data_IF_209302267868
#
_entry.id   IF_209302267868
#
_cell.length_a   1.000
_cell.length_b   1.000
_cell.length_c   1.000
_cell.angle_alpha   90.00
_cell.angle_beta   90.00
_cell.angle_gamma   90.00
#
_symmetry.space_group_name_H-M   'P 1'
#
loop_
_entity.id
_entity.type
_entity.pdbx_description
1 polymer ?
#
# COMPACT_ATOMS: atom_id res chain seq x y z
N UNK A 1 53.10 -70.08 78.67
CA UNK A 1 52.58 -71.29 78.48
C UNK A 1 51.37 -71.72 79.55
N UNK A 2 49.81 -70.97 79.38
CA UNK A 2 49.44 -70.52 80.72
C UNK A 2 47.68 -70.91 79.73
N UNK A 3 46.98 -72.03 80.65
CA UNK A 3 45.65 -72.42 80.94
C UNK A 3 44.50 -71.62 81.62
N UNK A 4 43.77 -72.05 80.86
CA UNK A 4 42.16 -72.07 81.41
C UNK A 4 41.31 -70.52 81.79
N UNK A 5 40.16 -71.00 81.17
CA UNK A 5 38.92 -70.26 81.43
C UNK A 5 38.72 -70.05 83.03
N UNK A 6 38.22 -69.43 83.48
CA UNK A 6 36.58 -70.10 84.13
C UNK A 6 35.48 -69.21 83.40
N UNK A 7 33.94 -69.46 83.42
CA UNK A 7 33.10 -69.78 84.02
C UNK A 7 32.40 -69.13 85.64
N UNK A 8 31.10 -68.88 85.06
CA UNK A 8 30.58 -68.81 86.87
C UNK A 8 30.11 -67.00 86.08
N UNK A 9 28.56 -66.98 86.30
CA UNK A 9 27.76 -66.74 87.22
C UNK A 9 27.84 -65.34 88.12
N UNK A 10 26.52 -64.64 88.53
CA UNK A 10 25.09 -64.68 89.13
C UNK A 10 24.78 -63.83 88.60
N UNK A 11 23.54 -64.13 88.53
CA UNK A 11 22.13 -63.12 89.23
C UNK A 11 22.64 -61.93 89.72
N UNK A 12 21.78 -60.77 89.13
CA UNK A 12 20.80 -60.07 89.76
C UNK A 12 20.21 -58.85 89.26
N UNK A 13 18.92 -58.26 89.82
CA UNK A 13 18.46 -57.36 89.54
C UNK A 13 17.49 -56.79 87.89
N UNK A 14 16.49 -57.44 88.07
CA UNK A 14 14.98 -56.82 87.16
C UNK A 14 15.30 -55.67 87.53
N UNK A 15 15.04 -54.67 86.04
CA UNK A 15 15.05 -53.05 85.61
C UNK A 15 15.63 -52.90 84.43
N UNK A 16 14.20 -52.39 83.94
CA UNK A 16 13.79 -51.79 82.72
C UNK A 16 14.77 -50.74 82.55
N UNK A 17 14.82 -51.35 80.84
CA UNK A 17 15.15 -50.95 79.72
C UNK A 17 15.74 -50.79 78.76
N UNK A 18 14.69 -50.89 77.55
CA UNK A 18 14.83 -51.83 76.02
C UNK A 18 14.57 -50.60 75.27
N UNK A 19 15.45 -50.12 74.73
CA UNK A 19 15.68 -49.38 73.43
C UNK A 19 16.28 -50.45 72.00
N UNK A 20 16.00 -50.78 71.42
CA UNK A 20 16.70 -51.24 70.22
C UNK A 20 16.98 -50.16 69.02
N UNK A 21 18.41 -49.61 68.89
CA UNK A 21 18.66 -48.99 67.78
C UNK A 21 18.73 -49.74 66.50
N UNK A 22 17.77 -49.79 65.26
CA UNK A 22 17.86 -50.30 64.11
C UNK A 22 17.81 -49.39 63.07
N UNK A 23 19.37 -49.53 62.90
CA UNK A 23 20.04 -48.40 61.62
C UNK A 23 18.81 -48.17 60.13
N UNK A 24 18.21 -46.55 60.57
CA UNK A 24 17.16 -46.37 59.13
C UNK A 24 18.03 -45.66 57.85
N UNK A 25 17.92 -46.82 56.73
CA UNK A 25 18.37 -46.53 55.58
C UNK A 25 17.91 -44.57 55.11
N UNK A 26 18.48 -43.71 55.10
CA UNK A 26 18.36 -42.51 54.23
C UNK A 26 18.69 -42.56 53.07
N UNK A 27 17.15 -41.82 52.37
CA UNK A 27 17.47 -42.17 50.68
C UNK A 27 18.11 -40.70 50.52
N UNK A 28 19.17 -41.00 50.14
CA UNK A 28 20.13 -39.02 48.87
C UNK A 28 18.82 -38.47 49.12
N UNK A 29 18.71 -37.08 49.92
CA UNK A 29 17.89 -36.38 49.57
C UNK A 29 18.85 -35.94 48.52
N UNK A 30 18.06 -35.98 46.76
CA UNK A 30 18.16 -35.39 45.71
C UNK A 30 17.69 -33.73 45.94
N UNK A 31 19.36 -33.08 46.15
CA UNK A 31 18.94 -31.23 46.78
C UNK A 31 18.58 -31.03 45.56
N UNK A 32 16.92 -30.79 45.16
CA UNK A 32 17.00 -30.09 44.11
C UNK A 32 17.13 -28.68 44.07
N UNK A 33 18.09 -28.28 43.57
CA UNK A 33 18.95 -27.24 43.38
C UNK A 33 18.28 -25.81 42.97
N UNK A 34 17.66 -25.18 43.68
CA UNK A 34 16.86 -23.45 43.26
C UNK A 34 17.61 -22.98 41.88
N UNK A 35 18.77 -23.57 41.62
CA UNK A 35 20.15 -23.49 40.01
C UNK A 35 19.14 -24.25 39.16
N UNK A 36 18.79 -25.49 39.06
CA UNK A 36 17.95 -25.88 38.33
C UNK A 36 16.42 -25.61 38.07
N UNK A 37 15.90 -25.62 38.61
CA UNK A 37 14.28 -24.87 38.50
C UNK A 37 14.63 -23.28 37.87
N UNK A 38 15.52 -22.86 38.34
CA UNK A 38 16.09 -21.44 37.67
C UNK A 38 16.31 -21.57 35.77
N UNK A 39 17.70 -22.80 35.86
CA UNK A 39 17.67 -22.84 34.65
C UNK A 39 16.43 -23.56 33.71
N UNK A 40 15.70 -24.23 34.30
CA UNK A 40 14.64 -25.02 33.22
C UNK A 40 13.75 -23.68 33.06
N UNK A 41 13.08 -22.67 33.93
CA UNK A 41 12.53 -21.72 33.79
C UNK A 41 12.77 -20.92 32.30
N UNK A 42 14.46 -20.30 32.48
CA UNK A 42 14.75 -19.71 31.53
C UNK A 42 14.71 -20.50 29.98
N UNK A 43 15.24 -21.40 30.01
CA UNK A 43 14.98 -22.28 28.87
C UNK A 43 13.55 -22.35 28.50
N UNK A 44 12.48 -22.59 29.47
CA UNK A 44 11.26 -22.46 28.91
C UNK A 44 10.76 -21.17 28.54
N UNK A 45 11.44 -19.97 29.03
CA UNK A 45 11.32 -18.91 29.00
C UNK A 45 11.62 -18.59 27.10
N UNK A 46 13.06 -19.08 27.04
CA UNK A 46 13.93 -18.51 26.08
C UNK A 46 13.01 -19.37 24.98
N UNK A 47 12.72 -20.66 24.77
CA UNK A 47 11.77 -21.39 23.78
C UNK A 47 10.67 -20.49 23.81
N UNK A 48 9.42 -20.29 24.87
CA UNK A 48 8.56 -19.72 24.30
C UNK A 48 8.62 -18.53 23.15
N UNK A 49 9.76 -17.37 24.12
CA UNK A 49 9.84 -16.49 23.21
C UNK A 49 10.55 -16.88 22.20
N UNK A 50 11.27 -17.63 21.82
CA UNK A 50 11.68 -18.42 20.12
C UNK A 50 10.42 -18.56 19.27
N UNK A 51 9.71 -19.61 19.85
CA UNK A 51 8.28 -20.17 19.22
C UNK A 51 7.91 -18.96 18.61
N UNK A 52 7.59 -18.18 19.54
CA UNK A 52 6.62 -16.67 19.91
C UNK A 52 7.04 -16.31 18.22
N UNK A 53 8.25 -15.55 18.01
CA UNK A 53 9.02 -15.12 17.39
C UNK A 53 8.87 -15.90 15.54
N UNK A 54 9.20 -17.44 15.62
CA UNK A 54 9.38 -18.46 14.60
C UNK A 54 8.07 -18.13 13.96
N UNK A 55 6.75 -18.28 14.83
CA UNK A 55 5.44 -18.49 14.37
C UNK A 55 4.92 -16.93 13.80
N UNK A 56 4.98 -15.89 14.71
CA UNK A 56 4.58 -14.83 13.94
C UNK A 56 4.33 -14.43 13.16
N UNK A 57 5.16 -14.43 11.86
CA UNK A 57 5.33 -14.26 10.41
C UNK A 57 4.23 -14.94 9.71
N UNK A 58 3.79 -16.12 10.26
CA UNK A 58 2.98 -17.18 9.93
C UNK A 58 1.35 -16.43 10.38
N UNK A 59 1.40 -16.35 11.63
CA UNK A 59 -0.22 -15.30 11.70
C UNK A 59 0.04 -14.36 11.38
N UNK A 60 0.85 -13.65 10.36
CA UNK A 60 0.80 -12.57 9.53
C UNK A 60 0.78 -11.50 10.50
N UNK A 61 1.29 -11.16 12.05
CA UNK A 61 1.82 -9.79 12.59
C UNK A 61 2.99 -9.51 11.90
N UNK A 62 2.30 -8.60 10.95
CA UNK A 62 3.57 -7.71 10.49
C UNK A 62 3.98 -6.65 12.32
N UNK A 63 4.96 -6.26 12.08
CA UNK A 63 5.37 -5.28 13.25
C UNK A 63 5.34 -4.35 12.84
N UNK A 64 5.01 -3.58 11.64
CA UNK A 64 4.91 -2.43 11.02
C UNK A 64 3.83 -1.91 9.73
N UNK A 65 3.00 -0.85 10.55
CA UNK A 65 1.92 -0.64 9.73
C UNK A 65 2.02 -0.26 8.31
N UNK A 66 1.04 -0.14 7.37
CA UNK A 66 0.68 0.59 6.21
C UNK A 66 1.63 1.63 6.04
N UNK A 67 0.76 2.71 7.44
CA UNK A 67 1.25 3.65 7.80
C UNK A 67 2.62 4.00 8.14
N UNK A 68 3.08 3.23 8.52
CA UNK A 68 4.91 3.21 8.61
C UNK A 68 6.17 3.33 7.36
N UNK A 69 5.15 1.88 6.44
CA UNK A 69 5.34 2.17 4.84
C UNK A 69 5.41 3.06 4.13
N UNK A 70 4.30 4.00 4.43
CA UNK A 70 3.57 5.17 3.39
C UNK A 70 5.01 6.76 4.00
N UNK A 71 4.99 6.19 5.30
CA UNK A 71 6.09 7.42 5.87
C UNK A 71 7.17 7.51 5.66
N UNK A 72 7.77 6.01 5.50
CA UNK A 72 9.27 5.80 4.82
C UNK A 72 9.30 6.16 3.06
N UNK A 73 8.58 5.57 2.30
CA UNK A 73 8.11 6.29 1.15
C UNK A 73 7.34 7.33 0.19
N UNK A 74 6.92 8.08 1.38
CA UNK A 74 6.31 9.65 0.89
C UNK A 74 7.47 10.83 1.43
N UNK A 75 7.41 11.78 0.66
CA UNK A 75 8.00 12.98 1.46
C UNK A 75 6.81 13.26 2.48
N UNK A 76 7.54 14.34 3.08
CA UNK A 76 6.56 14.63 4.67
C UNK A 76 5.25 15.43 3.87
N UNK A 77 4.29 14.91 4.65
CA UNK A 77 2.88 15.86 4.84
C UNK A 77 2.42 15.78 5.97
N UNK A 78 1.33 16.96 5.95
CA UNK A 78 1.02 16.83 7.45
C UNK A 78 -0.56 16.27 7.45
N UNK A 79 -0.63 15.61 6.06
CA UNK A 79 -2.23 14.61 6.36
C UNK A 79 -1.58 13.34 6.23
N UNK A 80 -0.39 12.61 6.50
CA UNK A 80 0.39 11.69 7.09
C UNK A 80 0.17 11.49 8.60
N UNK A 81 0.14 12.76 9.75
CA UNK A 81 0.22 12.70 10.70
C UNK A 81 -1.89 12.28 11.43
N UNK A 82 -2.60 12.96 10.39
CA UNK A 82 -3.89 12.26 10.50
C UNK A 82 -4.68 11.95 10.10
N UNK A 83 -4.21 11.11 9.11
CA UNK A 83 -5.28 9.95 8.95
C UNK A 83 -4.61 8.78 8.99
N UNK A 84 -5.33 7.48 8.70
CA UNK A 84 -4.85 5.97 8.95
C UNK A 84 -5.50 5.76 7.40
N UNK A 85 -4.20 5.09 6.49
CA UNK A 85 -5.08 4.19 5.50
C UNK A 85 -4.69 2.62 5.78
N UNK A 86 -5.38 1.97 4.48
CA UNK A 86 -4.93 0.85 4.73
C UNK A 86 -4.58 0.46 3.31
N UNK A 87 -3.40 0.17 2.78
CA UNK A 87 -3.08 -0.54 1.50
C UNK A 87 -3.63 -1.59 1.11
N UNK A 88 -4.37 -1.28 -0.20
CA UNK A 88 -5.36 -2.95 -0.64
C UNK A 88 -4.78 -2.88 -1.99
N UNK A 89 -4.79 -3.73 -2.69
CA UNK A 89 -4.40 -4.13 -3.81
C UNK A 89 -5.29 -4.40 -4.60
N UNK A 90 -5.73 -3.41 -5.75
CA UNK A 90 -6.72 -3.29 -6.35
C UNK A 90 -6.73 -3.09 -7.62
N UNK A 91 -6.70 -4.33 -8.67
CA UNK A 91 -6.66 -4.36 -9.90
C UNK A 91 -7.38 -2.88 -11.20
N UNK A 92 -6.49 -2.20 -11.85
CA UNK A 92 -6.68 -1.42 -12.66
C UNK A 92 -7.97 -1.79 -13.66
N UNK A 93 -8.80 -1.21 -13.91
CA UNK A 93 -9.86 -1.91 -15.14
C UNK A 93 -9.30 -0.92 -16.63
N UNK A 94 -8.08 -1.88 -16.84
CA UNK A 94 -7.99 -1.12 -18.14
C UNK A 94 -8.09 -1.41 -19.29
N UNK A 95 -9.23 -2.24 -19.16
CA UNK A 95 -9.40 -2.50 -21.21
C UNK A 95 -9.70 -1.56 -22.09
N UNK A 96 -9.46 -1.77 -22.99
CA UNK A 96 -8.71 -0.93 -24.15
C UNK A 96 -10.38 -0.69 -24.45
N UNK A 97 -11.44 -1.93 -25.39
CA UNK A 97 -12.62 -1.43 -25.35
C UNK A 97 -13.49 -1.09 -24.30
N UNK A 98 -13.81 -2.27 -24.26
CA UNK A 98 -14.90 -2.51 -22.98
C UNK A 98 -14.41 -3.15 -21.88
N UNK A 99 -14.36 -2.03 -20.66
CA UNK A 99 -14.41 -2.28 -19.26
C UNK A 99 -15.05 -3.33 -18.78
N UNK A 100 -15.07 -4.80 -18.19
CA UNK A 100 -16.05 -5.30 -17.31
C UNK A 100 -16.78 -4.33 -16.15
N UNK A 101 -15.98 -3.32 -15.47
CA UNK A 101 -16.78 -2.65 -14.60
C UNK A 101 -15.93 -1.22 -14.81
N UNK A 102 -16.25 -0.42 -15.87
CA UNK A 102 -15.94 0.85 -16.15
C UNK A 102 -15.77 1.71 -15.25
N UNK A 103 -14.58 2.90 -14.63
CA UNK A 103 -14.94 3.77 -13.68
C UNK A 103 -15.87 4.81 -14.30
N UNK A 104 -16.42 5.72 -13.05
CA UNK A 104 -17.89 6.53 -13.45
C UNK A 104 -17.13 7.80 -14.26
N UNK A 105 -15.49 8.06 -14.24
CA UNK A 105 -14.55 8.66 -14.66
C UNK A 105 -14.72 8.32 -16.12
N UNK A 106 -15.18 7.43 -16.52
CA UNK A 106 -14.60 7.09 -18.21
C UNK A 106 -15.78 6.88 -19.07
N UNK A 107 -15.70 8.03 -19.89
CA UNK A 107 -16.69 8.32 -21.15
C UNK A 107 -16.36 7.18 -21.85
N UNK A 108 -17.39 6.84 -22.50
CA UNK A 108 -17.67 5.54 -23.77
C UNK A 108 -17.14 6.11 -25.18
N UNK A 109 -17.82 6.20 -26.38
CA UNK A 109 -17.09 7.04 -27.50
C UNK A 109 -18.06 8.09 -28.03
N UNK A 110 -18.11 8.84 -26.69
CA UNK A 110 -18.34 10.00 -26.76
C UNK A 110 -18.60 10.90 -25.62
N UNK A 111 -18.85 12.37 -24.83
CA UNK A 111 -19.52 12.85 -23.30
C UNK A 111 -20.51 12.48 -22.91
N UNK A 112 -20.67 12.34 -21.66
CA UNK A 112 -21.20 12.23 -20.95
C UNK A 112 -21.86 13.13 -19.86
N UNK A 113 -22.61 13.46 -19.52
CA UNK A 113 -22.52 14.83 -18.28
C UNK A 113 -22.83 13.63 -17.23
N UNK A 114 -23.15 12.50 -17.11
CA UNK A 114 -22.51 12.02 -15.50
C UNK A 114 -21.69 11.46 -15.77
N UNK A 115 -20.55 11.28 -16.69
CA UNK A 115 -19.31 11.37 -16.38
C UNK A 115 -18.54 12.75 -15.92
N UNK A 116 -19.05 13.81 -16.62
CA UNK A 116 -18.19 15.35 -16.52
C UNK A 116 -18.89 15.80 -14.76
N UNK A 117 -20.15 15.29 -14.07
CA UNK A 117 -20.32 15.62 -12.73
C UNK A 117 -19.32 14.82 -11.86
N UNK A 118 -19.38 13.66 -12.15
CA UNK A 118 -18.66 12.54 -11.73
C UNK A 118 -16.48 13.48 -11.50
N UNK A 119 -16.26 13.71 -12.59
CA UNK A 119 -15.22 14.73 -12.39
C UNK A 119 -15.02 15.91 -11.71
N UNK A 120 -16.04 16.53 -11.81
CA UNK A 120 -16.59 17.81 -11.17
C UNK A 120 -16.22 17.43 -9.90
N UNK A 121 -17.17 16.77 -9.28
CA UNK A 121 -17.16 16.37 -7.48
C UNK A 121 -15.87 15.88 -7.22
N UNK A 122 -14.89 15.81 -7.88
CA UNK A 122 -13.72 15.19 -7.30
C UNK A 122 -12.49 16.35 -7.82
N UNK A 123 -12.23 17.02 -8.80
CA UNK A 123 -11.29 17.78 -9.17
C UNK A 123 -11.61 19.27 -8.11
N UNK A 124 -11.94 19.19 -7.42
CA UNK A 124 -12.69 20.17 -6.59
C UNK A 124 -11.17 20.73 -5.72
N UNK A 125 -10.88 21.79 -6.11
CA UNK A 125 -9.75 22.36 -5.31
C UNK A 125 -9.86 22.66 -4.12
N UNK A 126 -9.60 21.98 -3.15
CA UNK A 126 -10.26 22.07 -2.06
C UNK A 126 -8.83 22.36 -1.02
N UNK A 127 -8.42 23.85 -0.16
CA UNK A 127 -7.49 24.24 0.49
C UNK A 127 -8.02 24.10 1.98
N UNK A 128 -6.91 23.71 2.56
CA UNK A 128 -7.20 23.88 4.29
C UNK A 128 -5.77 24.64 4.99
N UNK A 129 -6.22 24.76 6.59
CA UNK A 129 -5.18 25.32 6.92
C UNK A 129 -3.83 23.99 7.24
N UNK A 130 -2.12 24.61 7.20
CA UNK A 130 -1.82 24.02 7.52
C UNK A 130 -0.49 24.96 8.88
N UNK A 131 -0.03 24.60 10.10
CA UNK A 131 0.86 25.51 10.63
C UNK A 131 2.20 25.75 10.11
N UNK A 132 2.68 26.91 10.75
CA UNK A 132 3.97 27.36 10.52
C UNK A 132 5.16 26.32 10.69
N UNK A 133 5.03 25.08 11.81
CA UNK A 133 6.23 24.22 11.80
C UNK A 133 5.16 23.35 10.81
N UNK A 134 4.98 22.57 9.55
CA UNK A 134 4.26 22.03 9.07
C UNK A 134 5.22 22.77 7.57
N UNK A 135 4.95 23.78 7.44
CA UNK A 135 5.38 25.06 6.49
C UNK A 135 7.26 24.59 6.45
N UNK A 136 7.54 24.91 7.46
CA UNK A 136 8.80 24.38 7.97
C UNK A 136 9.49 23.17 7.52
N UNK A 137 8.40 22.35 7.45
CA UNK A 137 9.04 20.42 7.60
C UNK A 137 8.80 20.23 5.99
N UNK A 138 7.88 21.13 5.51
CA UNK A 138 7.94 21.03 4.03
C UNK A 138 9.00 21.54 3.52
N UNK A 139 9.68 22.37 3.90
CA UNK A 139 11.44 23.23 2.94
C UNK A 139 10.66 24.38 2.61
N UNK A 140 9.26 25.21 2.89
CA UNK A 140 9.09 26.53 2.53
C UNK A 140 9.35 27.60 3.51
N UNK A 141 9.29 28.58 3.16
CA UNK A 141 9.66 29.67 4.22
C UNK A 141 8.34 30.52 3.99
N UNK A 142 7.84 30.26 5.34
CA UNK A 142 6.34 30.66 6.15
C UNK A 142 6.29 32.35 6.23
N UNK A 143 7.41 33.16 5.90
CA UNK A 143 7.19 34.67 5.35
C UNK A 143 6.69 34.33 4.26
N UNK A 144 7.04 33.57 3.12
CA UNK A 144 6.11 33.68 1.69
C UNK A 144 4.85 32.93 1.60
N UNK A 145 4.37 32.17 2.42
CA UNK A 145 3.18 31.33 2.23
C UNK A 145 2.21 32.07 2.85
N UNK A 146 1.32 32.28 1.94
CA UNK A 146 0.23 32.57 2.29
C UNK A 146 -0.78 31.89 3.45
N UNK A 147 -1.22 33.14 4.05
CA UNK A 147 -2.36 32.66 5.63
C UNK A 147 -3.73 32.99 4.75
N UNK A 148 -4.35 32.12 5.72
CA UNK A 148 -6.10 32.46 5.98
C UNK A 148 -6.56 34.07 6.82
N UNK A 149 -7.38 34.54 6.17
CA UNK A 149 -7.76 35.68 6.53
C UNK A 149 -7.94 35.76 8.50
N UNK A 150 -7.30 36.55 9.20
CA UNK A 150 -7.34 35.95 11.13
C UNK A 150 -9.29 36.04 11.32
N UNK A 151 -10.32 36.98 10.31
CA UNK A 151 -11.71 36.63 10.40
C UNK A 151 -12.13 35.44 10.09
N UNK A 152 -11.70 34.08 9.44
CA UNK A 152 -12.03 32.96 9.33
C UNK A 152 -11.66 32.59 10.76
N UNK A 153 -11.07 32.74 12.20
CA UNK A 153 -10.88 32.15 12.78
C UNK A 153 -10.15 31.07 13.13
N UNK A 154 -8.97 30.48 12.21
CA UNK A 154 -8.16 29.34 11.89
C UNK A 154 -6.93 29.86 12.85
N UNK A 155 -7.01 30.98 13.32
CA UNK A 155 -5.58 31.37 14.35
C UNK A 155 -4.49 31.73 13.10
N UNK A 156 -3.47 32.89 14.22
CA UNK A 156 -2.77 33.57 13.45
C UNK A 156 -1.78 32.98 12.51
N UNK A 157 -1.58 31.71 12.18
CA UNK A 157 -0.22 31.22 11.71
C UNK A 157 -0.99 29.61 11.08
N UNK A 158 -2.33 30.08 10.49
CA UNK A 158 -2.98 28.59 9.61
C UNK A 158 -2.99 29.12 8.28
N UNK A 159 -1.65 28.58 7.69
CA UNK A 159 -0.80 28.71 6.25
C UNK A 159 -1.92 27.97 5.25
N UNK A 160 -2.05 28.15 4.00
CA UNK A 160 -3.07 27.61 2.86
C UNK A 160 -2.21 26.45 2.22
N UNK A 161 -2.35 25.35 2.48
CA UNK A 161 -1.84 24.68 1.43
C UNK A 161 -3.30 23.32 0.95
N UNK A 162 -2.81 22.69 -0.22
CA UNK A 162 -3.65 21.84 -0.80
C UNK A 162 -2.83 20.42 -1.11
N UNK A 163 -3.64 19.19 -1.03
CA UNK A 163 -3.18 18.01 -1.43
C UNK A 163 -3.20 18.16 -3.10
N UNK A 164 -1.32 17.60 -3.49
CA UNK A 164 -1.37 18.00 -4.99
C UNK A 164 -1.93 16.91 -5.84
N UNK A 165 -2.36 15.80 -5.39
CA UNK A 165 -3.16 14.32 -6.02
C UNK A 165 -4.22 15.18 -7.19
N UNK A 166 -4.75 15.95 -6.22
CA UNK A 166 -6.46 16.74 -6.51
C UNK A 166 -5.78 17.02 -7.60
N UNK A 167 -5.12 18.68 -7.39
CA UNK A 167 -4.29 19.52 -8.48
C UNK A 167 -3.75 18.54 -10.16
N UNK A 168 -3.09 17.43 -9.63
CA UNK A 168 -2.80 16.35 -10.54
C UNK A 168 -4.32 15.80 -11.53
N UNK A 169 -5.31 15.42 -10.65
CA UNK A 169 -6.31 15.40 -11.43
C UNK A 169 -7.15 16.14 -12.01
N UNK A 170 -7.42 17.67 -11.32
CA UNK A 170 -7.73 18.61 -12.49
C UNK A 170 -7.58 19.19 -13.51
N UNK A 171 -5.87 18.75 -13.52
CA UNK A 171 -4.85 18.75 -14.40
C UNK A 171 -5.19 17.96 -15.74
N UNK A 172 -5.94 16.70 -15.15
CA UNK A 172 -5.75 15.50 -16.46
C UNK A 172 -7.39 15.70 -16.97
N UNK A 173 -8.43 16.47 -16.17
CA UNK A 173 -9.37 16.87 -16.23
C UNK A 173 -9.55 18.20 -17.57
N UNK A 174 -8.70 18.85 -17.25
CA UNK A 174 -8.66 19.81 -18.28
C UNK A 174 -8.15 19.35 -19.79
N UNK A 175 -7.13 18.31 -19.67
CA UNK A 175 -6.83 17.84 -21.18
C UNK A 175 -7.70 16.60 -21.64
N UNK A 176 -8.45 16.14 -20.64
CA UNK A 176 -9.81 15.47 -21.11
C UNK A 176 -10.33 16.40 -21.83
N UNK A 177 -11.22 17.69 -21.03
CA UNK A 177 -12.10 18.62 -21.70
C UNK A 177 -11.48 19.03 -23.23
N UNK A 178 -9.93 19.32 -23.55
CA UNK A 178 -9.25 19.23 -24.82
C UNK A 178 -9.30 18.75 -25.92
N UNK A 179 -8.96 16.94 -25.07
CA UNK A 179 -9.76 16.21 -26.23
C UNK A 179 -11.03 16.09 -26.77
N UNK A 180 -11.98 16.22 -25.63
CA UNK A 180 -13.65 16.44 -26.20
C UNK A 180 -14.06 17.69 -26.71
N UNK A 181 -13.28 18.37 -26.52
CA UNK A 181 -13.80 20.02 -27.64
C UNK A 181 -13.71 19.66 -28.64
N UNK A 182 -13.43 18.60 -29.37
CA UNK A 182 -13.56 18.17 -30.49
C UNK A 182 -14.95 17.80 -30.85
N UNK A 183 -16.11 17.44 -29.98
CA UNK A 183 -17.13 16.97 -30.06
C UNK A 183 -18.17 18.55 -30.20
N UNK A 184 -19.16 18.55 -31.24
CA UNK A 184 -20.04 19.53 -30.85
C UNK A 184 -21.11 19.43 -29.42
N UNK A 185 -22.09 20.13 -29.26
CA UNK A 185 -22.96 20.39 -27.76
C UNK A 185 -23.48 19.04 -28.24
N UNK A 186 -24.60 18.35 -29.25
CA UNK A 186 -25.12 17.53 -29.57
C UNK A 186 -24.95 15.99 -29.64
N UNK A 187 -23.08 15.88 -29.51
CA UNK A 187 -22.23 14.61 -29.60
C UNK A 187 -21.92 14.24 -30.80
N UNK A 188 -22.17 14.85 -31.62
CA UNK A 188 -21.22 14.43 -33.39
C UNK A 188 -20.04 15.33 -33.04
N UNK A 189 -19.01 14.13 -33.58
CA UNK A 189 -17.36 14.33 -33.63
C UNK A 189 -17.19 16.16 -34.83
N UNK A 190 -16.58 17.36 -33.99
CA UNK A 190 -16.39 18.07 -35.28
C UNK A 190 -15.46 18.07 -36.46
N UNK A 191 -14.23 16.95 -36.00
CA UNK A 191 -13.63 16.55 -37.08
C UNK A 191 -13.78 14.50 -37.28
N UNK A 192 -13.29 14.32 -39.02
CA UNK A 192 -13.69 12.73 -38.28
C UNK A 192 -12.52 11.72 -37.73
N UNK A 193 -12.89 11.75 -36.48
CA UNK A 193 -12.12 10.66 -35.90
C UNK A 193 -12.54 9.86 -35.78
N UNK A 194 -12.09 7.92 -35.70
CA UNK A 194 -12.54 7.16 -35.88
C UNK A 194 -12.81 6.40 -34.90
N UNK A 195 -13.89 5.60 -34.61
CA UNK A 195 -13.97 5.25 -33.00
C UNK A 195 -12.71 4.96 -32.13
N UNK A 196 -11.93 4.09 -33.06
CA UNK A 196 -10.76 3.67 -32.22
C UNK A 196 -10.07 5.03 -31.90
N UNK A 197 -10.22 6.30 -32.18
CA UNK A 197 -9.53 7.06 -31.41
C UNK A 197 -10.16 7.83 -30.43
N UNK A 198 -11.43 7.79 -30.12
CA UNK A 198 -12.46 8.21 -28.65
C UNK A 198 -12.02 6.49 -27.73
N UNK A 199 -11.86 5.57 -28.04
CA UNK A 199 -11.88 4.57 -27.23
C UNK A 199 -10.51 4.36 -26.64
N UNK A 200 -9.62 5.24 -27.73
CA UNK A 200 -8.32 5.54 -27.13
C UNK A 200 -8.15 6.71 -25.89
N UNK A 201 -8.63 7.56 -26.73
CA UNK A 201 -8.71 9.05 -25.55
C UNK A 201 -10.00 8.69 -24.18
N UNK A 202 -10.54 7.65 -24.59
CA UNK A 202 -11.25 7.67 -23.02
C UNK A 202 -10.40 6.39 -22.36
N UNK A 203 -9.83 5.37 -22.91
CA UNK A 203 -9.19 4.53 -22.15
C UNK A 203 -7.98 4.80 -21.38
N UNK A 204 -6.91 5.76 -22.31
CA UNK A 204 -6.08 6.43 -21.32
C UNK A 204 -6.34 7.33 -20.53
N UNK A 205 -7.20 8.11 -20.59
CA UNK A 205 -7.57 8.92 -19.30
C UNK A 205 -8.14 8.23 -18.17
N UNK A 206 -8.83 7.48 -18.53
CA UNK A 206 -9.19 6.28 -17.51
C UNK A 206 -8.24 5.71 -16.69
N UNK A 207 -7.02 5.14 -17.71
CA UNK A 207 -6.22 4.64 -16.48
C UNK A 207 -5.22 5.39 -15.54
N UNK A 208 -5.17 6.34 -16.28
CA UNK A 208 -4.11 7.75 -15.91
C UNK A 208 -5.19 8.08 -14.53
N UNK A 209 -6.13 8.12 -14.88
CA UNK A 209 -7.01 8.56 -13.26
C UNK A 209 -6.66 7.56 -12.38
N UNK A 210 -7.11 6.43 -12.85
CA UNK A 210 -6.99 5.32 -12.08
C UNK A 210 -5.69 5.29 -11.02
N UNK A 211 -4.69 5.25 -11.98
CA UNK A 211 -3.02 5.63 -11.02
C UNK A 211 -2.79 6.68 -10.53
N UNK A 212 -3.63 7.95 -11.04
CA UNK A 212 -3.29 9.12 -9.87
C UNK A 212 -3.74 8.64 -8.53
N UNK A 213 -5.46 7.61 -9.01
CA UNK A 213 -6.00 7.17 -7.29
C UNK A 213 -4.97 6.18 -6.44
N UNK A 214 -4.54 5.51 -7.19
CA UNK A 214 -4.12 4.41 -6.96
C UNK A 214 -2.79 4.48 -5.91
N UNK A 215 -2.10 5.87 -6.49
CA UNK A 215 -0.93 6.28 -6.33
C UNK A 215 -1.38 6.98 -4.74
N UNK A 216 -2.44 8.26 -4.66
CA UNK A 216 -2.99 8.22 -4.01
C UNK A 216 -2.38 9.82 -3.07
N UNK A 217 -0.85 9.82 -3.96
CA UNK A 217 0.22 11.09 -3.21
C UNK A 217 -0.43 12.04 -2.38
N UNK A 218 0.30 12.62 -1.16
CA UNK A 218 -0.68 13.45 0.12
C UNK A 218 0.54 14.40 -0.06
N UNK A 219 1.26 14.57 -1.24
CA UNK A 219 2.26 15.82 -1.10
C UNK A 219 1.48 17.20 -1.07
N UNK A 220 2.08 18.44 -0.60
CA UNK A 220 1.47 19.60 -0.39
C UNK A 220 1.80 21.06 -1.48
N UNK A 221 0.75 21.71 -1.89
CA UNK A 221 0.97 22.58 -2.70
C UNK A 221 0.62 23.63 -1.72
N UNK A 222 1.54 24.54 -1.60
CA UNK A 222 1.42 25.77 -0.83
C UNK A 222 1.31 27.18 -1.78
N UNK A 223 0.45 28.23 -1.25
CA UNK A 223 0.26 29.59 -2.04
C UNK A 223 0.80 30.79 -1.81
N UNK A 224 1.54 31.31 -2.55
CA UNK A 224 2.05 32.38 -2.27
C UNK A 224 1.65 33.34 -2.97
N UNK A 225 2.34 35.31 -2.33
CA UNK A 225 1.56 36.05 -3.10
C UNK A 225 2.81 36.04 -4.58
N UNK A 226 2.32 36.60 -5.53
CA UNK A 226 3.09 36.88 -6.53
C UNK A 226 2.95 38.19 -7.15
N UNK A 227 3.99 39.05 -8.06
CA UNK A 227 3.80 40.01 -8.43
C UNK A 227 2.95 40.29 -9.44
N UNK A 228 2.56 41.07 -9.70
CA UNK A 228 1.25 41.08 -10.82
C UNK A 228 -0.33 40.15 -10.03
N UNK A 229 -0.47 39.34 -9.30
CA UNK A 229 -1.85 38.98 -8.95
C UNK A 229 -2.24 39.20 -7.45
N UNK A 230 -3.22 39.08 -7.40
CA UNK A 230 -4.30 39.77 -6.22
C UNK A 230 -4.50 38.51 -5.34
N UNK A 231 -4.74 37.46 -6.27
CA UNK A 231 -5.38 36.19 -5.46
C UNK A 231 -3.80 35.45 -5.25
N UNK A 232 -4.19 34.11 -4.32
CA UNK A 232 -3.20 33.39 -4.13
C UNK A 232 -2.68 32.69 -4.68
N UNK A 233 -1.24 32.54 -5.22
CA UNK A 233 -0.92 31.95 -6.26
C UNK A 233 -0.21 30.60 -6.03
N UNK A 234 -0.50 29.34 -6.47
CA UNK A 234 -0.26 27.88 -6.26
C UNK A 234 0.88 27.76 -6.41
N UNK A 235 2.00 27.29 -5.73
CA UNK A 235 3.48 26.86 -5.59
C UNK A 235 3.72 25.62 -6.09
N UNK A 236 3.87 25.35 -7.43
CA UNK A 236 4.37 23.89 -7.88
C UNK A 236 5.39 23.47 -7.70
N UNK A 237 6.18 23.94 -6.82
CA UNK A 237 7.13 23.48 -6.43
C UNK A 237 7.47 22.29 -5.56
N UNK A 238 6.36 21.18 -5.82
CA UNK A 238 6.00 20.48 -4.99
C UNK A 238 7.43 19.43 -4.10
N UNK A 239 7.94 18.74 -3.39
CA UNK A 239 8.84 18.23 -2.93
C UNK A 239 7.87 16.91 -3.04
N UNK A 240 8.68 15.68 -3.90
CA UNK A 240 8.31 14.77 -4.10
C UNK A 240 9.16 13.36 -3.39
N UNK A 241 9.17 12.42 -2.66
CA UNK A 241 9.59 11.01 -2.62
C UNK A 241 9.51 9.84 -3.85
N UNK A 242 10.64 10.62 -5.04
CA UNK A 242 10.22 9.80 -6.43
C UNK A 242 11.08 8.21 -6.14
N UNK A 243 11.09 7.14 -6.97
CA UNK A 243 11.66 6.56 -7.33
C UNK A 243 12.56 6.88 -8.55
N UNK A 244 13.79 5.72 -8.33
CA UNK A 244 15.08 6.47 -9.13
C UNK A 244 14.43 5.73 -10.96
N UNK A 245 14.16 7.30 -11.50
CA UNK A 245 13.96 6.95 -12.80
C UNK A 245 14.80 6.32 -14.01
N UNK A 246 16.38 6.74 -13.97
CA UNK A 246 17.73 6.57 -13.77
C UNK A 246 17.50 4.91 -13.92
N UNK A 247 17.35 4.58 -13.13
CA UNK A 247 17.47 2.91 -12.49
C UNK A 247 16.75 2.46 -13.15
N UNK A 248 15.35 2.86 -13.18
CA UNK A 248 14.23 1.87 -14.08
C UNK A 248 14.48 2.02 -15.46
N UNK A 249 14.56 3.65 -16.07
CA UNK A 249 15.11 2.80 -17.24
C UNK A 249 16.77 2.67 -17.97
N UNK A 250 17.90 2.44 -17.19
CA UNK A 250 18.23 2.00 -17.95
C UNK A 250 18.12 0.37 -17.10
N UNK A 251 17.54 -0.35 -16.63
CA UNK A 251 16.94 -1.39 -16.30
C UNK A 251 16.39 -1.87 -17.38
N UNK A 252 15.51 -1.14 -18.08
CA UNK A 252 14.54 -1.49 -18.86
C UNK A 252 15.45 -1.59 -20.33
N UNK A 253 16.02 -0.55 -20.50
CA UNK A 253 17.09 -0.45 -21.49
C UNK A 253 17.86 -1.87 -21.70
N UNK A 254 18.69 -2.16 -20.44
CA UNK A 254 19.60 -3.58 -20.61
C UNK A 254 18.76 -4.72 -20.99
N UNK A 255 17.11 -5.10 -20.34
CA UNK A 255 16.43 -6.10 -20.65
C UNK A 255 15.54 -6.03 -21.64
N UNK A 256 15.88 -4.63 -22.61
CA UNK A 256 14.77 -5.08 -23.79
C UNK A 256 15.45 -5.78 -25.06
N UNK A 257 14.49 -6.05 -25.64
CA UNK A 257 14.68 -7.42 -27.00
C UNK A 257 14.58 -5.88 -28.13
N UNK A 258 15.57 -6.41 -29.16
CA UNK A 258 15.19 -5.66 -30.41
C UNK A 258 13.54 -5.39 -30.69
N UNK A 259 13.17 -4.47 -30.96
CA UNK A 259 11.74 -3.54 -31.19
C UNK A 259 11.34 -4.92 -32.14
N UNK A 260 11.86 -5.02 -33.42
CA UNK A 260 11.14 -6.28 -34.61
C UNK A 260 10.64 -7.49 -33.78
N UNK A 261 11.52 -7.91 -32.92
CA UNK A 261 10.98 -8.81 -32.13
C UNK A 261 9.95 -9.16 -31.49
N UNK A 262 9.34 -8.29 -30.53
CA UNK A 262 7.82 -7.79 -30.42
C UNK A 262 7.29 -7.88 -31.12
N UNK A 263 7.27 -7.31 -32.63
CA UNK A 263 6.28 -6.86 -33.59
C UNK A 263 6.01 -8.32 -34.14
N UNK A 264 7.08 -9.06 -34.05
CA UNK A 264 7.34 -10.71 -35.19
C UNK A 264 6.76 -11.70 -34.29
N UNK A 265 6.06 -11.39 -33.15
CA UNK A 265 5.70 -12.26 -32.81
C UNK A 265 4.25 -12.91 -33.38
N UNK A 266 3.87 -14.24 -33.49
CA UNK A 266 2.74 -14.95 -34.09
C UNK A 266 2.34 -15.66 -32.68
N UNK A 267 0.58 -15.42 -32.98
CA UNK A 267 -0.18 -16.65 -32.27
C UNK A 267 0.58 -18.05 -32.59
N UNK A 268 0.85 -18.89 -31.59
CA UNK A 268 1.63 -20.00 -31.90
C UNK A 268 0.23 -21.31 -32.16
N UNK A 269 0.78 -22.20 -32.57
CA UNK A 269 -0.67 -22.80 -32.65
C UNK A 269 -1.20 -23.68 -30.88
N UNK A 270 -2.31 -23.76 -30.89
CA UNK A 270 -3.01 -24.03 -29.36
C UNK A 270 -2.91 -23.40 -28.66
N UNK A 271 -2.71 -22.22 -28.36
CA UNK A 271 -2.99 -21.01 -27.82
C UNK A 271 -3.95 -20.82 -27.62
N UNK A 272 -4.41 -20.60 -26.03
CA UNK A 272 -5.72 -20.46 -25.28
C UNK A 272 -5.86 -18.43 -25.71
N UNK A 273 -7.23 -18.29 -26.32
CA UNK A 273 -7.44 -17.11 -26.67
C UNK A 273 -8.24 -16.60 -25.87
N UNK A 274 -8.60 -15.18 -25.57
CA UNK A 274 -8.98 -14.36 -24.63
C UNK A 274 -9.90 -13.89 -24.97
N UNK A 275 -11.53 -14.34 -24.92
CA UNK A 275 -12.21 -13.31 -26.43
C UNK A 275 -12.12 -11.81 -26.59
N UNK A 276 -12.03 -10.99 -27.39
CA UNK A 276 -12.36 -9.84 -27.20
C UNK A 276 -13.55 -9.59 -27.44
N UNK A 277 -13.91 -7.94 -26.61
CA UNK A 277 -14.74 -7.46 -26.71
C UNK A 277 -15.97 -7.31 -27.39
N UNK A 278 -17.59 -7.13 -27.80
CA UNK A 278 -18.35 -6.92 -28.01
C UNK A 278 -18.16 -5.68 -29.22
N UNK A 279 -18.16 -4.36 -28.33
CA UNK A 279 -17.08 -3.14 -28.74
C UNK A 279 -16.21 -3.23 -29.97
N UNK A 280 -15.69 -4.50 -30.27
CA UNK A 280 -14.08 -4.67 -31.06
C UNK A 280 -14.67 -4.69 -32.53
N UNK A 281 -15.97 -5.76 -32.36
CA UNK A 281 -16.91 -6.17 -33.10
C UNK A 281 -17.54 -4.99 -33.73
N UNK A 282 -18.43 -4.55 -33.42
CA UNK A 282 -19.19 -3.39 -33.14
C UNK A 282 -18.15 -2.29 -34.42
N UNK A 283 -17.52 -1.52 -33.75
CA UNK A 283 -16.52 -0.66 -34.43
C UNK A 283 -16.10 -0.59 -35.65
N UNK A 284 -15.73 -2.62 -35.94
CA UNK A 284 -14.93 -2.65 -37.26
C UNK A 284 -16.04 -2.86 -38.31
N UNK A 285 -17.19 -3.35 -37.88
CA UNK A 285 -18.57 -4.02 -38.63
C UNK A 285 -18.18 -5.17 -38.96
N UNK A 286 -17.44 -6.43 -37.93
CA UNK A 286 -17.13 -7.47 -38.38
C UNK A 286 -18.53 -8.58 -37.56
N UNK A 287 -18.91 -9.07 -38.57
CA UNK A 287 -20.17 -10.24 -38.11
C UNK A 287 -19.18 -11.36 -37.20
N UNK A 288 -19.14 -11.35 -35.84
CA UNK A 288 -18.72 -12.12 -35.02
C UNK A 288 -18.82 -13.39 -34.75
N UNK A 289 -19.73 -14.22 -35.11
CA UNK A 289 -20.63 -15.45 -35.96
C UNK A 289 -19.54 -16.07 -36.90
N UNK A 290 -19.77 -15.12 -37.65
CA UNK A 290 -19.13 -15.34 -39.34
C UNK A 290 -17.64 -15.46 -38.67
N UNK A 291 -17.24 -14.66 -38.29
CA UNK A 291 -15.52 -14.92 -38.05
C UNK A 291 -14.71 -15.70 -37.22
N UNK A 292 -15.77 -16.09 -36.42
CA UNK A 292 -15.55 -17.27 -35.14
C UNK A 292 -15.41 -18.70 -35.86
N UNK A 293 -16.16 -18.63 -36.97
CA UNK A 293 -16.60 -19.89 -38.32
C UNK A 293 -15.45 -19.52 -38.58
N UNK A 294 -14.85 -18.74 -39.73
CA UNK A 294 -13.88 -18.39 -40.44
C UNK A 294 -12.33 -18.58 -39.58
N UNK A 295 -12.15 -18.62 -38.53
CA UNK A 295 -10.66 -18.98 -37.49
C UNK A 295 -10.78 -20.53 -37.15
N UNK A 296 -11.97 -21.04 -36.94
CA UNK A 296 -11.83 -22.22 -36.49
C UNK A 296 -13.36 -23.11 -37.09
N UNK A 297 -12.84 -23.51 -38.84
CA UNK A 297 -13.81 -24.43 -39.32
C UNK A 297 -14.05 -25.59 -38.52
N UNK A 298 -15.41 -25.71 -38.48
CA UNK A 298 -15.46 -27.31 -37.70
C UNK A 298 -15.83 -28.73 -39.17
#
# INVERSE_FOLDING_TARGET
MQFKEPSGSDESLLGRDRDSETTEWTPLKQRRSWRSHAWAAFNILLFTTSLCLFISPYFGVSLTSDMDHIRKTSFYSPVLDSINFELKSTEVEGGLFEAKNPSRWRNSLKPDPAVDEAWEDLENIRVFPISESEVRRLGKDPELVVKFPPEYGLGHNAYMGQIDMFHQIHCLNLLRHLAWAEYHRNGTAKKPFSDLHWVHVSHCTDILMQNLMCNGNLDIITFNWVETQTNPFPDFGVKHQCRDFNAIYEWQDKHSVPKEWGRNVTRPAGAKEIPISEEYYRIYGIDKKQKLEEDDPK
#
